data_IF_409686219925
#
_entry.id   IF_409686219925
#
_cell.length_a   1.000
_cell.length_b   1.000
_cell.length_c   1.000
_cell.angle_alpha   90.00
_cell.angle_beta   90.00
_cell.angle_gamma   90.00
#
_symmetry.space_group_name_H-M   'P 1'
#
loop_
_entity.id
_entity.type
_entity.pdbx_description
1 polymer ?
#
# COMPACT_ATOMS: atom_id res chain seq x y z
N UNK A 1 7.37 8.68 -10.59
CA UNK A 1 7.80 7.90 -9.20
C UNK A 1 6.60 6.63 -8.79
N UNK A 2 6.49 6.19 -9.74
CA UNK A 2 5.52 4.84 -8.77
C UNK A 2 6.64 3.71 -8.67
N UNK A 3 7.80 3.68 -9.91
CA UNK A 3 8.87 2.31 -9.54
C UNK A 3 9.10 2.02 -7.88
N UNK A 4 9.42 3.01 -7.46
CA UNK A 4 9.60 2.77 -5.54
C UNK A 4 8.46 2.54 -5.24
N UNK A 5 6.93 3.09 -5.14
CA UNK A 5 6.06 2.67 -4.62
C UNK A 5 5.77 1.33 -4.91
N UNK A 6 5.97 1.01 -5.99
CA UNK A 6 5.19 -0.80 -6.20
C UNK A 6 6.48 -1.27 -5.91
N UNK A 7 7.56 -1.09 -6.05
CA UNK A 7 8.65 -2.10 -5.61
C UNK A 7 8.88 -2.22 -4.28
N UNK A 8 8.47 -1.47 -3.56
CA UNK A 8 8.33 -1.03 -2.06
C UNK A 8 7.59 -2.31 -1.19
N UNK A 9 5.86 -1.75 -2.03
CA UNK A 9 4.59 -2.29 -1.55
C UNK A 9 4.92 -3.93 -1.98
N UNK A 10 5.83 -4.60 -3.13
CA UNK A 10 5.35 -5.71 -3.35
C UNK A 10 6.58 -6.20 -2.54
N UNK A 11 7.53 -5.83 -1.75
CA UNK A 11 8.49 -6.48 -0.66
C UNK A 11 7.86 -6.66 0.44
N UNK A 12 7.02 -5.55 0.48
CA UNK A 12 6.38 -5.36 2.38
C UNK A 12 5.32 -6.50 1.83
N UNK A 13 4.51 -6.27 1.11
CA UNK A 13 3.29 -8.01 1.07
C UNK A 13 4.05 -9.02 1.24
N UNK A 14 5.07 -9.14 0.73
CA UNK A 14 6.11 -10.94 1.17
C UNK A 14 6.43 -10.40 2.18
N UNK A 15 7.05 -9.46 3.20
CA UNK A 15 7.25 -10.02 4.03
C UNK A 15 6.40 -9.96 5.03
N UNK A 16 5.37 -9.45 5.07
CA UNK A 16 3.94 -9.30 6.07
C UNK A 16 3.81 -10.60 5.81
N UNK A 17 3.22 -11.80 4.98
CA UNK A 17 3.34 -12.55 4.42
C UNK A 17 3.60 -13.68 6.10
N UNK A 18 4.72 -13.91 5.67
CA UNK A 18 5.36 -14.29 6.91
C UNK A 18 5.38 -14.09 8.61
N UNK A 19 5.71 -12.54 8.63
CA UNK A 19 5.31 -11.90 9.49
C UNK A 19 4.26 -12.08 9.77
N UNK A 20 3.07 -12.19 10.21
CA UNK A 20 2.15 -12.13 10.45
C UNK A 20 1.41 -13.51 10.16
N UNK A 21 2.18 -14.44 10.04
CA UNK A 21 1.73 -15.81 9.55
C UNK A 21 0.88 -16.48 10.96
N UNK A 22 1.34 -15.75 12.38
CA UNK A 22 0.85 -16.54 14.01
C UNK A 22 -0.84 -15.87 14.22
N UNK A 23 -0.66 -14.20 13.66
CA UNK A 23 -2.31 -13.99 14.05
C UNK A 23 -3.17 -13.83 13.30
N UNK A 24 -4.33 -13.98 14.12
CA UNK A 24 -5.88 -14.89 13.53
C UNK A 24 -6.14 -12.97 12.75
N UNK A 25 -5.57 -12.19 12.76
CA UNK A 25 -6.08 -11.04 12.28
C UNK A 25 -5.61 -10.49 10.81
N UNK A 26 -4.52 -11.16 10.63
CA UNK A 26 -3.76 -10.72 8.83
C UNK A 26 -4.43 -10.40 8.06
N UNK A 27 -6.10 -11.08 7.68
CA UNK A 27 -7.09 -10.47 6.58
C UNK A 27 -7.41 -9.31 6.70
N UNK A 28 -7.26 -8.11 7.80
CA UNK A 28 -7.88 -6.87 7.98
C UNK A 28 -6.52 -5.77 7.61
N UNK A 29 -5.06 -6.82 8.50
CA UNK A 29 -3.77 -5.91 8.18
C UNK A 29 -3.62 -5.32 6.59
N UNK A 30 -3.86 -6.94 5.97
CA UNK A 30 -3.28 -7.06 4.58
C UNK A 30 -4.33 -6.36 3.50
N UNK A 31 -5.96 -5.68 4.06
CA UNK A 31 -6.99 -5.07 3.45
C UNK A 31 -6.64 -3.86 3.87
N UNK A 32 -6.50 -2.88 4.82
CA UNK A 32 -5.31 -1.83 5.26
C UNK A 32 -4.19 -1.76 4.32
N UNK A 33 -2.96 -2.41 4.19
CA UNK A 33 -2.01 -2.23 3.59
C UNK A 33 -1.91 -1.88 2.42
N UNK A 34 -3.15 -2.94 1.61
CA UNK A 34 -3.50 -2.65 -0.04
C UNK A 34 -4.61 -1.51 -0.38
N UNK A 35 -5.38 -0.82 0.82
CA UNK A 35 -5.90 0.37 0.92
C UNK A 35 -4.83 1.62 0.78
N UNK A 36 -3.83 1.27 1.40
CA UNK A 36 -2.60 2.24 1.96
C UNK A 36 -1.76 2.38 0.40
N UNK A 37 -1.45 1.41 -0.44
CA UNK A 37 -0.99 1.13 -1.46
C UNK A 37 -1.77 1.93 -2.44
N UNK A 38 -3.11 1.44 -2.27
CA UNK A 38 -4.15 2.33 -3.54
C UNK A 38 -3.85 4.03 -3.31
N UNK A 39 -4.30 4.46 -2.36
CA UNK A 39 -4.13 5.83 -2.08
C UNK A 39 -2.66 6.68 -2.42
N UNK A 40 -1.94 5.81 -2.41
CA UNK A 40 -0.50 6.10 -2.64
C UNK A 40 -0.03 6.25 -4.23
N UNK A 41 -0.53 5.15 -5.01
CA UNK A 41 -0.73 5.71 -6.26
C UNK A 41 -1.94 6.82 -6.98
N UNK A 42 -2.70 6.82 -6.47
CA UNK A 42 -3.88 8.13 -6.25
C UNK A 42 -2.58 9.31 -6.47
N UNK A 43 -1.89 9.69 -5.04
CA UNK A 43 -1.23 10.89 -4.92
C UNK A 43 -0.24 10.72 -5.90
N UNK A 44 0.71 9.54 -6.29
CA UNK A 44 1.53 10.32 -7.30
C UNK A 44 1.10 9.89 -9.19
N UNK A 45 -0.35 9.76 -8.68
CA UNK A 45 -1.05 9.89 -10.33
C UNK A 45 -1.62 11.19 -10.78
N UNK A 46 -1.96 11.91 -9.24
CA UNK A 46 -2.40 12.97 -9.25
C UNK A 46 -1.92 14.26 -10.35
N UNK A 47 -2.38 14.75 -11.72
CA UNK A 47 -2.18 16.28 -12.02
C UNK A 47 -2.95 17.25 -11.29
N UNK A 48 -3.12 17.14 -10.42
CA UNK A 48 -3.81 18.31 -9.51
C UNK A 48 -4.17 18.63 -8.45
N UNK A 49 -3.30 19.24 -7.70
CA UNK A 49 -3.69 19.69 -6.24
C UNK A 49 -4.81 18.63 -5.61
N UNK A 50 -6.11 18.35 -5.94
CA UNK A 50 -7.12 18.16 -5.27
C UNK A 50 -6.93 16.38 -5.04
N UNK A 51 -6.20 15.83 -6.37
CA UNK A 51 -6.32 14.19 -6.20
C UNK A 51 -5.35 13.86 -5.33
N UNK A 52 -4.33 15.54 -5.57
CA UNK A 52 -2.92 14.99 -4.22
C UNK A 52 -2.99 14.93 -2.85
N UNK A 53 -4.48 15.42 -2.69
CA UNK A 53 -4.66 15.75 -1.15
C UNK A 53 -5.54 14.91 -1.01
N UNK A 54 -6.32 13.93 -1.89
CA UNK A 54 -6.97 12.42 -1.61
C UNK A 54 -6.36 11.71 -1.70
N UNK A 55 -5.26 11.40 -2.25
CA UNK A 55 -4.38 10.49 -2.33
C UNK A 55 -3.40 10.49 -1.01
#
# INVERSE_FOLDING_TARGET
MFIPVLYISSIIHIFSTDYMAEDPHNQRFFSYLSLFTFFMLILVSGANFFVMFVG
#
